data_IF_014652556097
#
_entry.id   IF_014652556097
#
_cell.length_a   1.000
_cell.length_b   1.000
_cell.length_c   1.000
_cell.angle_alpha   90.00
_cell.angle_beta   90.00
_cell.angle_gamma   90.00
#
_symmetry.space_group_name_H-M   'P 1'
#
loop_
_entity.id
_entity.type
_entity.pdbx_description
1 polymer ?
#
# COMPACT_ATOMS: atom_id res chain seq x y z
N UNK A 1 -39.66 2.92 20.74
CA UNK A 1 -39.44 2.23 21.75
C UNK A 1 -39.11 1.11 21.22
N UNK A 2 -37.89 0.85 20.74
CA UNK A 2 -37.16 -0.10 19.80
C UNK A 2 -36.32 -1.22 20.44
N UNK A 3 -36.74 -1.73 21.70
CA UNK A 3 -35.66 -2.35 22.29
C UNK A 3 -36.34 -3.81 21.72
N UNK A 4 -34.90 -4.35 21.18
CA UNK A 4 -34.16 -5.73 21.58
C UNK A 4 -33.66 -5.86 19.99
N UNK A 5 -32.61 -6.07 20.40
CA UNK A 5 -31.22 -6.89 19.67
C UNK A 5 -30.35 -6.81 20.66
N UNK A 6 -29.99 -6.65 21.99
CA UNK A 6 -28.89 -7.36 22.79
C UNK A 6 -29.05 -9.37 22.47
N UNK A 7 -27.88 -9.20 21.23
CA UNK A 7 -27.21 -10.24 20.88
C UNK A 7 -26.13 -10.45 22.43
N UNK A 8 -26.87 -11.15 23.01
CA UNK A 8 -26.41 -12.25 24.65
C UNK A 8 -25.38 -13.19 23.81
N UNK A 9 -24.36 -12.40 23.43
CA UNK A 9 -23.31 -13.51 22.96
C UNK A 9 -22.50 -14.07 24.19
N UNK A 10 -22.39 -15.27 24.18
CA UNK A 10 -21.93 -16.41 25.08
C UNK A 10 -20.68 -16.11 25.69
N UNK A 11 -20.60 -14.87 26.66
CA UNK A 11 -19.35 -14.95 27.32
C UNK A 11 -18.81 -16.80 27.83
N UNK A 12 -17.67 -16.71 26.97
CA UNK A 12 -16.98 -17.84 26.92
C UNK A 12 -15.40 -16.59 27.37
N UNK A 13 -15.48 -16.22 28.83
CA UNK A 13 -14.11 -16.15 29.49
C UNK A 13 -13.37 -17.60 29.40
N UNK A 14 -12.61 -17.22 28.56
CA UNK A 14 -11.80 -18.19 28.19
C UNK A 14 -10.64 -17.64 29.47
N UNK A 15 -9.96 -18.47 29.97
CA UNK A 15 -8.73 -17.84 31.35
C UNK A 15 -7.67 -17.43 30.32
N UNK A 16 -7.46 -16.00 30.56
CA UNK A 16 -6.44 -15.52 29.71
C UNK A 16 -5.16 -16.49 30.13
N UNK A 17 -4.79 -16.75 31.03
CA UNK A 17 -3.28 -17.87 31.19
C UNK A 17 -3.26 -18.66 30.03
N UNK A 18 -4.43 -19.24 29.56
CA UNK A 18 -4.65 -20.92 28.78
C UNK A 18 -4.46 -20.02 27.03
N UNK A 19 -4.95 -18.60 26.88
CA UNK A 19 -5.19 -18.29 25.55
C UNK A 19 -3.62 -17.59 25.46
N UNK A 20 -2.69 -17.06 26.39
CA UNK A 20 -1.69 -16.92 26.00
C UNK A 20 -0.91 -17.98 25.86
N UNK A 21 -0.60 -19.06 26.64
CA UNK A 21 0.01 -20.18 26.52
C UNK A 21 -0.19 -20.54 25.07
N UNK A 22 -1.58 -20.60 24.41
CA UNK A 22 -1.96 -20.64 23.07
C UNK A 22 -0.82 -20.24 22.09
N UNK A 23 -1.16 -19.24 22.11
CA UNK A 23 -0.89 -18.19 21.41
C UNK A 23 1.11 -18.36 21.66
N UNK A 24 1.55 -18.07 22.42
CA UNK A 24 3.16 -18.11 22.64
C UNK A 24 3.66 -20.02 21.97
N UNK A 25 2.54 -20.58 22.07
CA UNK A 25 2.81 -21.90 21.14
C UNK A 25 2.57 -22.06 19.76
N UNK A 26 1.80 -21.11 19.64
CA UNK A 26 1.22 -20.62 18.04
C UNK A 26 2.49 -19.60 16.98
N UNK A 27 3.30 -18.96 17.93
CA UNK A 27 4.18 -17.94 18.04
C UNK A 27 5.30 -18.88 17.75
N UNK A 28 6.14 -19.69 18.24
CA UNK A 28 6.59 -20.58 18.44
C UNK A 28 6.93 -21.71 17.47
N UNK A 29 5.71 -21.78 17.43
CA UNK A 29 5.65 -22.84 15.74
C UNK A 29 6.23 -22.02 15.21
N UNK A 30 5.57 -20.92 14.55
CA UNK A 30 5.83 -20.16 12.86
C UNK A 30 6.97 -19.18 13.37
N UNK A 31 7.37 -19.28 14.17
CA UNK A 31 9.05 -17.77 14.31
C UNK A 31 10.26 -18.69 14.56
N UNK A 32 9.89 -19.85 15.23
CA UNK A 32 10.83 -20.95 15.71
C UNK A 32 11.22 -20.24 16.86
N UNK A 33 12.72 -20.78 17.60
CA UNK A 33 13.66 -20.14 18.51
C UNK A 33 14.29 -18.68 18.59
N UNK A 34 14.18 -18.26 19.64
CA UNK A 34 14.66 -16.39 19.84
C UNK A 34 15.75 -16.48 18.85
N UNK A 35 15.33 -15.72 17.58
CA UNK A 35 16.56 -15.13 16.66
C UNK A 35 15.97 -13.44 17.01
N UNK A 36 17.11 -12.56 16.34
CA UNK A 36 16.51 -10.99 16.97
C UNK A 36 15.26 -10.63 15.74
N UNK A 37 15.25 -11.61 14.68
CA UNK A 37 14.00 -11.29 13.91
C UNK A 37 13.13 -11.20 14.30
N UNK A 38 13.16 -12.50 15.33
CA UNK A 38 11.68 -13.40 16.00
C UNK A 38 11.45 -12.42 17.02
N UNK A 39 11.98 -11.98 18.28
CA UNK A 39 12.35 -10.55 18.77
C UNK A 39 11.38 -9.49 18.61
N UNK A 40 11.65 -9.01 17.23
CA UNK A 40 11.01 -7.79 16.68
C UNK A 40 9.79 -8.19 16.40
N UNK A 41 9.52 -9.09 15.97
CA UNK A 41 7.62 -9.33 16.01
C UNK A 41 7.05 -9.67 17.18
N UNK A 42 7.84 -10.75 18.28
CA UNK A 42 7.26 -10.71 18.67
C UNK A 42 7.07 -9.34 19.92
N UNK A 43 7.86 -8.29 19.62
CA UNK A 43 7.72 -6.93 20.26
C UNK A 43 6.87 -5.91 19.77
N UNK A 44 6.78 -6.00 18.50
CA UNK A 44 5.29 -5.61 17.69
C UNK A 44 3.76 -6.64 17.85
N UNK A 45 3.84 -7.23 17.94
CA UNK A 45 2.64 -7.91 18.27
C UNK A 45 2.55 -7.65 19.76
N UNK A 46 3.30 -7.47 21.18
CA UNK A 46 2.97 -6.96 22.45
C UNK A 46 2.24 -5.83 22.33
N UNK A 47 3.16 -5.10 21.65
CA UNK A 47 2.83 -3.79 21.40
C UNK A 47 1.41 -3.52 20.94
N UNK A 48 1.06 -3.78 19.63
CA UNK A 48 -0.46 -3.83 19.09
C UNK A 48 -1.44 -4.45 20.06
N UNK A 49 -1.12 -5.77 21.06
CA UNK A 49 -2.44 -5.64 22.12
C UNK A 49 -2.24 -5.17 23.46
N UNK A 50 -1.08 -4.38 23.41
CA UNK A 50 -1.32 -3.38 24.76
C UNK A 50 -1.63 -2.28 24.37
N UNK A 51 -1.88 -1.83 22.73
CA UNK A 51 -2.71 -0.41 22.63
C UNK A 51 -3.75 -0.51 23.59
N UNK A 52 -3.63 0.86 24.55
CA UNK A 52 -4.93 1.38 25.17
C UNK A 52 -5.71 1.88 24.12
N UNK A 53 -5.78 2.60 22.83
CA UNK A 53 -6.35 3.10 22.00
C UNK A 53 -7.22 1.93 20.82
N UNK A 54 -6.83 0.51 21.47
CA UNK A 54 -7.77 -0.13 20.36
C UNK A 54 -7.99 -1.49 21.56
N UNK A 55 -8.49 -1.11 22.36
CA UNK A 55 -9.21 -2.20 23.29
C UNK A 55 -9.78 -3.36 22.75
N UNK A 56 -10.32 -2.91 21.81
CA UNK A 56 -11.36 -4.19 21.14
C UNK A 56 -10.60 -5.46 20.56
N UNK A 57 -9.40 -5.17 20.06
CA UNK A 57 -8.53 -6.05 19.85
C UNK A 57 -8.00 -7.08 20.33
N UNK A 58 -7.55 -6.55 21.74
CA UNK A 58 -7.81 -7.49 22.60
C UNK A 58 -8.57 -8.48 23.85
N UNK A 59 -9.79 -7.28 23.58
CA UNK A 59 -11.41 -8.37 23.64
C UNK A 59 -11.55 -9.65 22.79
N UNK A 60 -11.49 -9.11 21.37
CA UNK A 60 -11.59 -9.69 19.96
C UNK A 60 -10.58 -11.59 20.52
N UNK A 61 -9.13 -10.76 21.05
CA UNK A 61 -8.88 -12.43 21.40
C UNK A 61 -8.97 -13.34 22.47
N UNK A 62 -9.39 -12.29 23.81
CA UNK A 62 -10.01 -12.89 24.27
C UNK A 62 -11.23 -13.68 24.56
N UNK A 63 -12.13 -12.98 23.64
CA UNK A 63 -13.24 -13.91 23.64
C UNK A 63 -12.79 -15.37 22.58
N UNK A 64 -11.98 -15.30 21.95
CA UNK A 64 -11.94 -15.94 21.08
C UNK A 64 -12.40 -16.15 19.49
N UNK A 65 -12.97 -14.59 19.55
CA UNK A 65 -13.00 -14.32 18.00
C UNK A 65 -12.07 -14.37 16.55
N UNK A 66 -11.04 -13.91 17.35
CA UNK A 66 -9.82 -14.15 16.42
C UNK A 66 -8.60 -15.70 17.34
N UNK A 67 -8.30 -16.04 16.39
CA UNK A 67 -7.49 -17.64 16.53
C UNK A 67 -6.21 -17.10 16.88
N UNK A 68 -5.91 -18.27 17.63
CA UNK A 68 -4.04 -17.67 18.34
C UNK A 68 -3.01 -17.95 16.71
N UNK A 69 -3.49 -18.65 16.36
CA UNK A 69 -2.62 -18.98 14.72
C UNK A 69 -3.21 -17.68 14.12
N UNK A 70 -4.36 -17.20 13.82
CA UNK A 70 -4.38 -16.47 13.10
C UNK A 70 -3.59 -14.79 13.42
N UNK A 71 -3.28 -14.90 14.94
CA UNK A 71 -2.97 -13.58 15.40
C UNK A 71 -1.39 -13.60 14.99
N UNK A 72 -0.82 -15.11 14.96
CA UNK A 72 0.60 -15.11 14.32
C UNK A 72 0.96 -14.87 12.84
N UNK A 73 -0.15 -14.94 12.07
CA UNK A 73 -0.23 -14.73 10.45
C UNK A 73 -0.39 -13.51 10.21
N UNK A 74 -1.38 -12.67 11.10
CA UNK A 74 -2.05 -10.98 10.77
C UNK A 74 -0.74 -10.07 10.56
N UNK A 75 -0.49 -9.32 9.63
CA UNK A 75 0.42 -8.47 9.57
C UNK A 75 0.19 -7.13 10.58
N UNK A 76 1.03 -6.31 10.76
CA UNK A 76 0.84 -5.03 12.07
C UNK A 76 -0.08 -3.86 11.45
N UNK A 77 -0.68 -3.81 10.05
CA UNK A 77 -1.41 -3.20 9.30
C UNK A 77 -3.06 -3.88 10.00
N UNK A 78 -3.08 -5.01 9.94
CA UNK A 78 -4.33 -6.23 10.39
C UNK A 78 -4.61 -6.11 11.81
N UNK A 79 -3.45 -5.89 12.42
CA UNK A 79 -4.20 -5.40 14.10
C UNK A 79 -4.32 -4.13 14.57
N UNK A 80 -4.59 -3.55 13.44
CA UNK A 80 -4.75 -1.57 13.62
C UNK A 80 -6.53 -1.74 14.02
N UNK A 81 -7.33 -0.58 14.66
CA UNK A 81 -8.53 -0.68 14.70
C UNK A 81 -9.51 -0.92 13.03
N UNK A 82 -10.46 -1.45 12.67
CA UNK A 82 -11.11 -1.54 11.61
C UNK A 82 -11.25 0.27 11.50
N UNK A 83 -11.31 1.25 12.04
CA UNK A 83 -11.29 2.61 11.23
C UNK A 83 -10.18 3.24 10.70
N UNK A 84 -8.47 2.69 11.45
CA UNK A 84 -7.57 2.85 11.47
C UNK A 84 -7.00 2.03 9.88
N UNK A 85 -7.74 0.77 9.90
CA UNK A 85 -7.27 -0.02 8.89
C UNK A 85 -7.91 0.69 7.84
N UNK A 86 -9.21 1.11 7.40
CA UNK A 86 -9.63 1.81 6.35
C UNK A 86 -9.22 3.14 6.00
N UNK A 87 -8.86 3.64 6.65
CA UNK A 87 -7.76 5.14 6.59
C UNK A 87 -6.47 4.40 5.81
N UNK A 88 -5.87 3.82 6.42
CA UNK A 88 -4.38 3.13 5.48
C UNK A 88 -4.69 2.47 4.14
N UNK A 89 -5.79 2.12 4.07
CA UNK A 89 -6.41 1.48 2.91
C UNK A 89 -6.08 2.58 2.03
N UNK A 90 -7.27 3.94 2.38
CA UNK A 90 -7.51 5.04 1.61
C UNK A 90 -6.57 5.60 1.64
N UNK A 91 -5.59 5.60 1.97
CA UNK A 91 -3.84 6.54 2.10
C UNK A 91 -2.98 5.65 0.91
N UNK A 92 -2.94 4.39 1.11
CA UNK A 92 -2.29 3.36 0.23
C UNK A 92 -3.11 3.32 -0.78
N UNK A 93 -4.26 3.65 -1.45
CA UNK A 93 -5.18 3.69 -2.72
C UNK A 93 -4.65 5.12 -3.22
N UNK A 94 -4.72 6.10 -2.65
CA UNK A 94 -4.45 7.35 -3.00
C UNK A 94 -2.92 7.74 -3.31
N UNK A 95 -1.93 7.21 -2.42
CA UNK A 95 -0.33 7.01 -3.40
C UNK A 95 -0.40 5.86 -4.52
N UNK A 96 -1.05 5.05 -4.90
CA UNK A 96 -1.03 4.07 -5.89
C UNK A 96 -1.52 5.25 -7.27
N UNK A 97 -2.58 5.77 -6.33
CA UNK A 97 -3.36 6.57 -7.93
C UNK A 97 -2.35 7.56 -7.91
N UNK A 98 -1.83 8.45 -7.38
CA UNK A 98 -1.00 9.43 -7.79
C UNK A 98 0.50 8.91 -8.32
N UNK A 99 1.01 7.84 -8.15
CA UNK A 99 1.80 7.27 -8.56
C UNK A 99 1.68 7.30 -10.57
N UNK A 100 0.34 6.22 -10.52
CA UNK A 100 -0.31 6.25 -11.92
C UNK A 100 -0.68 7.77 -12.77
N UNK A 101 -0.83 8.20 -12.10
CA UNK A 101 -1.68 9.88 -12.70
C UNK A 101 -0.22 10.34 -12.55
N UNK A 102 0.37 10.28 -11.65
CA UNK A 102 1.48 11.55 -11.61
C UNK A 102 3.26 11.15 -13.04
N UNK A 103 2.44 9.68 -13.79
CA UNK A 103 3.31 10.11 -14.66
C UNK A 103 3.26 11.21 -15.73
N UNK A 104 3.68 12.06 -16.15
CA UNK A 104 3.55 13.78 -17.17
C UNK A 104 3.34 12.99 -18.17
N UNK A 105 2.01 13.37 -18.64
CA UNK A 105 1.19 13.35 -19.83
C UNK A 105 2.66 14.10 -20.27
N UNK A 106 3.54 13.77 -21.69
CA UNK A 106 4.06 14.08 -22.28
C UNK A 106 3.24 15.32 -23.11
N UNK A 107 3.43 16.34 -23.23
CA UNK A 107 2.49 17.46 -24.10
C UNK A 107 2.43 17.45 -25.24
N UNK A 108 1.34 16.13 -26.27
CA UNK A 108 1.29 15.64 -27.13
C UNK A 108 0.76 17.05 -28.27
N UNK A 109 1.64 17.34 -28.77
CA UNK A 109 1.10 18.48 -30.22
C UNK A 109 1.20 17.82 -31.49
N UNK A 110 0.47 18.25 -32.37
CA UNK A 110 -0.28 17.75 -33.61
C UNK A 110 0.72 19.00 -34.34
N UNK A 111 1.84 19.49 -34.52
CA UNK A 111 2.20 20.39 -34.97
C UNK A 111 3.13 19.41 -36.29
N UNK A 112 3.29 17.93 -35.61
CA UNK A 112 4.08 17.20 -37.06
C UNK A 112 3.78 15.85 -37.17
N UNK A 113 3.92 15.10 -38.43
CA UNK A 113 3.22 14.28 -38.95
C UNK A 113 4.06 13.11 -38.75
N UNK A 114 4.06 12.18 -38.10
CA UNK A 114 5.06 10.78 -38.47
C UNK A 114 5.19 10.09 -39.61
N UNK A 115 6.30 10.23 -39.72
CA UNK A 115 6.37 9.35 -41.20
C UNK A 115 6.12 7.96 -41.13
N UNK A 116 6.71 7.02 -40.01
CA UNK A 116 6.19 5.67 -40.37
C UNK A 116 4.99 5.42 -39.64
N UNK A 117 4.08 6.25 -39.03
CA UNK A 117 3.08 5.77 -38.59
C UNK A 117 1.72 6.82 -38.85
N UNK A 118 1.82 7.48 -40.07
CA UNK A 118 1.26 8.77 -40.41
C UNK A 118 0.39 9.77 -39.00
N UNK A 119 0.88 9.40 -38.23
CA UNK A 119 0.05 9.91 -36.87
C UNK A 119 0.48 11.34 -36.47
N UNK A 120 -0.40 12.31 -36.07
CA UNK A 120 0.25 13.44 -35.45
C UNK A 120 0.86 13.69 -34.29
N UNK A 121 0.45 12.82 -33.35
CA UNK A 121 0.55 12.46 -31.97
C UNK A 121 2.14 12.82 -31.61
N UNK A 122 2.64 13.52 -31.25
CA UNK A 122 4.14 14.06 -31.33
C UNK A 122 4.31 15.23 -29.93
N UNK A 123 5.72 14.69 -29.83
CA UNK A 123 6.00 15.85 -28.38
C UNK A 123 7.57 16.53 -29.68
N UNK A 124 7.83 17.83 -29.19
CA UNK A 124 8.92 18.23 -29.12
C UNK A 124 9.82 19.15 -28.33
N UNK A 125 11.07 19.32 -28.21
CA UNK A 125 11.53 20.17 -27.49
C UNK A 125 13.10 20.83 -28.22
N UNK A 126 12.98 22.16 -28.29
CA UNK A 126 14.00 22.77 -28.69
C UNK A 126 15.40 23.09 -28.20
N UNK A 127 16.38 23.19 -28.43
CA UNK A 127 17.48 23.14 -28.40
C UNK A 127 18.78 23.45 -29.28
N UNK A 128 19.49 24.41 -28.78
CA UNK A 128 20.67 24.81 -29.63
C UNK A 128 21.68 24.15 -29.82
N UNK A 129 21.91 23.98 -30.56
CA UNK A 129 23.54 22.78 -30.91
C UNK A 129 24.58 23.00 -31.25
N UNK A 130 24.32 24.26 -32.16
CA UNK A 130 24.89 24.90 -32.55
C UNK A 130 25.29 26.70 -32.58
N UNK A 131 26.36 27.27 -33.59
CA UNK A 131 26.75 28.41 -33.07
C UNK A 131 25.79 29.62 -32.60
N UNK A 132 25.45 30.73 -32.49
CA UNK A 132 24.76 31.52 -31.88
C UNK A 132 24.00 32.16 -33.29
N UNK A 133 24.63 32.12 -34.42
CA UNK A 133 24.36 32.25 -35.52
C UNK A 133 23.40 31.22 -36.72
N UNK A 134 23.37 30.26 -36.12
CA UNK A 134 22.13 29.53 -36.47
C UNK A 134 21.12 28.99 -35.56
N UNK A 135 19.95 28.75 -36.08
CA UNK A 135 18.37 28.60 -36.06
C UNK A 135 18.59 27.14 -34.91
N UNK A 136 17.63 27.57 -33.88
CA UNK A 136 17.50 26.29 -33.00
C UNK A 136 17.23 24.91 -33.53
N UNK A 137 17.81 23.81 -33.25
CA UNK A 137 17.35 22.60 -33.82
C UNK A 137 16.22 22.07 -32.90
N UNK A 138 14.93 21.32 -33.39
CA UNK A 138 13.94 21.43 -33.04
C UNK A 138 14.14 19.29 -33.12
N UNK A 139 14.00 18.84 -32.17
CA UNK A 139 13.54 17.25 -31.89
C UNK A 139 12.20 17.05 -31.84
N UNK A 140 12.10 16.22 -32.26
CA UNK A 140 10.62 15.33 -32.70
C UNK A 140 10.69 13.97 -32.09
N UNK A 141 9.26 13.39 -31.19
CA UNK A 141 9.54 12.07 -30.97
C UNK A 141 8.52 11.88 -31.31
N UNK A 142 7.33 10.75 -31.97
CA UNK A 142 6.12 10.37 -31.92
C UNK A 142 6.09 9.88 -30.89
N UNK A 143 4.82 9.78 -30.28
CA UNK A 143 4.69 8.64 -28.75
C UNK A 143 3.76 7.86 -28.96
N UNK A 144 3.79 7.09 -30.34
CA UNK A 144 3.34 6.06 -30.72
C UNK A 144 4.48 4.95 -31.21
N UNK A 145 4.98 5.57 -32.17
CA UNK A 145 5.88 4.49 -32.63
C UNK A 145 7.30 4.94 -32.31
N UNK A 146 7.27 5.68 -31.24
CA UNK A 146 8.63 6.06 -30.60
C UNK A 146 10.06 6.70 -31.62
N UNK A 147 9.31 6.75 -32.75
CA UNK A 147 9.98 7.22 -34.06
C UNK A 147 10.82 8.53 -33.60
N UNK A 148 12.11 8.66 -33.54
CA UNK A 148 12.38 10.16 -33.49
C UNK A 148 13.54 11.09 -34.60
N UNK A 149 13.06 12.43 -35.02
CA UNK A 149 13.78 13.19 -35.90
C UNK A 149 14.05 14.31 -35.74
N UNK A 150 14.78 15.10 -36.40
CA UNK A 150 15.31 16.56 -35.94
C UNK A 150 15.22 17.59 -37.51
N UNK A 151 14.86 18.91 -37.05
CA UNK A 151 14.68 20.12 -37.83
C UNK A 151 15.45 21.00 -37.35
N UNK A 152 16.28 20.93 -38.77
CA UNK A 152 17.26 21.86 -38.77
C UNK A 152 16.84 23.50 -39.25
#
# INVERSE_FOLDING_TARGET
MVFNEAKHDTLKTCDPIQIAASLESALFVKWGVSNTRSRTKYRSLLFNIKDPKNPDFRRKILVGEIKAEEVAEMDAGQMASDEMQRKNQGIQAKSLWKCIVGREQEGTTDQFKCGKCGEKRTTYYQMQTRSADEPMTTYVTCTICDNHWKFC
#
